data_IF_023720344832
#
_entry.id   IF_023720344832
#
_cell.length_a   1.000
_cell.length_b   1.000
_cell.length_c   1.000
_cell.angle_alpha   90.00
_cell.angle_beta   90.00
_cell.angle_gamma   90.00
#
_symmetry.space_group_name_H-M   'P 1'
#
loop_
_entity.id
_entity.type
_entity.pdbx_description
1 polymer ?
#
# COMPACT_ATOMS: atom_id res chain seq x y z
N UNK A 1 18.43 -11.01 -22.03
CA UNK A 1 17.47 -9.77 -21.73
C UNK A 1 17.27 -9.43 -19.97
N UNK A 2 16.65 -10.80 -19.13
CA UNK A 2 16.03 -10.63 -17.95
C UNK A 2 17.92 -10.80 -17.08
N UNK A 3 18.93 -11.13 -16.98
CA UNK A 3 20.13 -10.86 -16.44
C UNK A 3 20.51 -9.27 -16.51
N UNK A 4 20.91 -8.56 -17.85
CA UNK A 4 20.83 -7.05 -18.47
C UNK A 4 20.28 -6.56 -17.19
N UNK A 5 18.96 -6.27 -17.15
CA UNK A 5 17.54 -5.53 -16.89
C UNK A 5 17.98 -6.12 -15.05
N UNK A 6 17.80 -6.90 -14.37
CA UNK A 6 18.79 -7.57 -12.56
C UNK A 6 19.95 -6.48 -12.44
N UNK A 7 20.85 -6.88 -13.41
CA UNK A 7 22.43 -5.84 -13.42
C UNK A 7 21.84 -4.45 -13.00
N UNK A 8 21.14 -3.48 -13.81
CA UNK A 8 20.51 -2.50 -14.06
C UNK A 8 20.08 -2.20 -12.51
N UNK A 9 19.28 -2.74 -12.33
CA UNK A 9 18.50 -3.35 -11.25
C UNK A 9 19.01 -3.03 -9.68
N UNK A 10 19.91 -3.65 -9.96
CA UNK A 10 20.63 -4.28 -8.84
C UNK A 10 21.68 -2.53 -8.67
N UNK A 11 22.50 -2.31 -9.87
CA UNK A 11 23.14 -0.75 -9.86
C UNK A 11 22.57 -0.08 -9.25
N UNK A 12 21.30 0.22 -9.95
CA UNK A 12 20.16 1.29 -9.56
C UNK A 12 19.90 1.19 -8.08
N UNK A 13 19.97 0.15 -6.95
CA UNK A 13 19.89 0.17 -6.25
C UNK A 13 21.24 0.76 -5.06
N UNK A 14 22.32 0.21 -5.68
CA UNK A 14 23.56 0.21 -5.18
C UNK A 14 23.84 2.00 -5.31
N UNK A 15 23.58 2.23 -6.19
CA UNK A 15 23.25 3.74 -6.35
C UNK A 15 23.05 5.23 -4.69
N UNK A 16 21.67 4.34 -4.70
CA UNK A 16 21.00 5.31 -3.37
C UNK A 16 21.81 5.39 -2.00
N UNK A 17 21.71 6.43 -1.77
CA UNK A 17 21.85 6.99 -0.03
C UNK A 17 21.90 5.71 1.13
N UNK A 18 23.19 5.24 1.49
CA UNK A 18 23.13 4.21 2.94
C UNK A 18 21.72 4.02 3.49
N UNK A 19 21.16 5.25 3.77
CA UNK A 19 20.00 5.43 4.09
C UNK A 19 18.71 4.82 3.86
N UNK A 20 18.77 4.87 2.74
CA UNK A 20 17.31 4.79 1.47
C UNK A 20 17.82 3.05 1.74
N UNK A 21 18.88 2.31 1.41
CA UNK A 21 19.00 0.75 1.11
C UNK A 21 18.68 0.06 2.67
N UNK A 22 19.46 0.87 3.99
CA UNK A 22 18.44 0.04 4.93
C UNK A 22 17.44 -0.07 5.24
N UNK A 23 16.44 1.14 4.64
CA UNK A 23 15.28 1.27 5.02
C UNK A 23 14.58 0.27 4.05
N UNK A 24 15.17 0.61 3.27
CA UNK A 24 14.25 -0.65 2.00
C UNK A 24 14.50 -2.01 2.40
N UNK A 25 15.95 -2.24 2.83
CA UNK A 25 15.98 -3.71 3.61
C UNK A 25 14.81 -4.00 5.25
N UNK A 26 15.09 -3.14 5.60
CA UNK A 26 14.33 -3.21 7.05
C UNK A 26 12.86 -2.94 6.65
N UNK A 27 12.26 -2.50 5.77
CA UNK A 27 10.66 -2.80 5.00
C UNK A 27 10.67 -3.61 4.20
N UNK A 28 11.54 -4.31 3.38
CA UNK A 28 11.01 -5.41 2.63
C UNK A 28 11.09 -6.73 4.14
N UNK A 29 11.84 -6.73 5.15
CA UNK A 29 11.87 -7.80 5.96
C UNK A 29 10.27 -7.61 6.69
N UNK A 30 10.05 -5.80 7.26
CA UNK A 30 8.66 -6.02 7.93
C UNK A 30 7.64 -5.98 6.77
N UNK A 31 7.48 -6.24 5.62
CA UNK A 31 6.62 -6.58 4.66
C UNK A 31 6.55 -8.40 4.32
N UNK A 32 7.42 -9.17 4.41
CA UNK A 32 7.32 -10.54 4.79
C UNK A 32 6.43 -11.16 5.44
N UNK A 33 6.99 -10.22 6.54
CA UNK A 33 6.49 -10.15 7.50
C UNK A 33 4.89 -10.46 7.98
N UNK A 34 5.00 -9.21 7.57
CA UNK A 34 3.22 -8.76 7.44
C UNK A 34 2.25 -10.05 6.87
N UNK A 35 2.87 -10.20 5.25
CA UNK A 35 2.53 -11.13 4.51
C UNK A 35 1.84 -12.28 5.21
N UNK A 36 3.39 -12.95 5.85
CA UNK A 36 2.79 -14.01 6.67
C UNK A 36 1.61 -13.76 7.58
N UNK A 37 1.48 -12.89 8.07
CA UNK A 37 0.09 -12.57 9.01
C UNK A 37 -1.07 -12.37 8.06
N UNK A 38 -1.07 -11.29 7.30
CA UNK A 38 -2.13 -11.30 6.63
C UNK A 38 -2.88 -12.18 5.97
N UNK A 39 -2.10 -13.71 5.40
CA UNK A 39 -2.77 -14.74 4.97
C UNK A 39 -3.00 -15.80 5.89
N UNK A 40 -2.54 -15.65 7.01
CA UNK A 40 -2.79 -16.88 8.35
C UNK A 40 -3.38 -16.35 9.34
N UNK A 41 -3.66 -15.59 9.80
CA UNK A 41 -4.09 -14.57 11.02
C UNK A 41 -5.65 -15.25 11.02
N UNK A 42 -6.07 -14.86 9.41
CA UNK A 42 -7.75 -15.10 9.36
C UNK A 42 -7.99 -16.66 9.59
N UNK A 43 -7.23 -17.45 9.12
CA UNK A 43 -7.22 -19.39 9.52
C UNK A 43 -7.19 -19.34 10.54
N UNK A 44 -5.87 -19.06 11.81
CA UNK A 44 -6.16 -19.18 12.99
C UNK A 44 -6.96 -18.51 13.70
N UNK A 45 -7.78 -17.55 13.21
CA UNK A 45 -8.96 -17.44 14.18
C UNK A 45 -9.77 -18.26 13.80
N UNK A 46 -9.91 -19.17 12.72
CA UNK A 46 -10.93 -19.65 12.55
C UNK A 46 -10.81 -20.96 12.94
N UNK A 47 -9.54 -21.99 12.79
CA UNK A 47 -9.00 -22.60 13.69
C UNK A 47 -9.06 -22.66 15.12
N UNK A 48 -9.10 -22.07 15.47
CA UNK A 48 -9.09 -21.39 17.33
C UNK A 48 -10.90 -21.87 17.47
N UNK A 49 -11.68 -22.06 16.42
CA UNK A 49 -13.39 -22.04 16.86
C UNK A 49 -13.72 -21.00 16.70
N UNK A 50 -13.62 -19.78 16.67
CA UNK A 50 -14.06 -18.46 16.59
C UNK A 50 -15.05 -18.30 15.10
N UNK A 51 -15.83 -17.60 15.64
CA UNK A 51 -16.99 -17.39 14.52
C UNK A 51 -16.57 -16.49 13.35
N UNK A 52 -17.20 -16.71 12.09
CA UNK A 52 -16.91 -15.30 11.15
C UNK A 52 -16.71 -13.92 11.21
N UNK A 53 -18.06 -13.60 12.31
CA UNK A 53 -17.92 -12.53 12.67
C UNK A 53 -16.85 -11.93 13.74
N UNK A 54 -16.20 -12.60 13.89
CA UNK A 54 -15.02 -12.53 14.83
C UNK A 54 -13.64 -12.08 13.97
N UNK A 55 -13.16 -12.95 12.56
CA UNK A 55 -12.76 -11.91 11.40
C UNK A 55 -13.25 -11.04 10.84
N UNK A 56 -14.13 -10.72 10.63
CA UNK A 56 -14.93 -9.33 10.32
C UNK A 56 -14.69 -7.89 11.33
N UNK A 57 -15.07 -8.77 12.52
CA UNK A 57 -14.48 -7.35 13.01
C UNK A 57 -13.49 -7.02 13.65
N UNK A 58 -12.10 -8.23 13.46
CA UNK A 58 -10.73 -8.21 13.89
C UNK A 58 -10.38 -6.82 12.58
N UNK A 59 -10.87 -7.51 11.53
CA UNK A 59 -10.86 -6.17 10.09
C UNK A 59 -10.99 -4.87 10.17
N UNK A 60 -12.27 -4.71 10.65
CA UNK A 60 -12.89 -3.38 10.74
C UNK A 60 -12.08 -2.82 11.75
N UNK A 61 -12.03 -3.27 12.86
CA UNK A 61 -11.60 -2.45 14.22
C UNK A 61 -10.21 -2.18 13.78
N UNK A 62 -9.34 -3.04 13.23
CA UNK A 62 -7.93 -2.72 12.42
C UNK A 62 -7.83 -1.32 11.51
N UNK A 63 -8.70 -1.16 10.98
CA UNK A 63 -8.51 -0.40 9.57
C UNK A 63 -9.44 1.06 10.35
N UNK A 64 -10.60 0.72 11.39
CA UNK A 64 -11.31 2.04 12.14
C UNK A 64 -9.56 2.42 12.75
N UNK A 65 -8.88 1.99 13.36
CA UNK A 65 -8.11 2.20 14.69
C UNK A 65 -7.09 2.93 13.81
N UNK A 66 -6.73 2.56 12.51
CA UNK A 66 -5.08 2.59 11.64
C UNK A 66 -6.07 4.38 10.94
N UNK A 67 -7.21 3.87 10.59
CA UNK A 67 -7.87 5.19 10.11
C UNK A 67 -8.01 6.98 11.06
N UNK A 68 -8.29 6.55 12.40
CA UNK A 68 -8.20 7.13 13.28
C UNK A 68 -6.41 7.82 13.94
N UNK A 69 -5.86 6.75 13.48
CA UNK A 69 -4.08 7.23 14.10
C UNK A 69 -3.42 7.88 13.02
N UNK A 70 -4.08 7.70 11.74
CA UNK A 70 -3.15 7.76 10.12
C UNK A 70 -2.56 9.65 10.62
N UNK A 71 -3.55 10.66 11.14
CA UNK A 71 -3.03 12.24 10.87
C UNK A 71 -2.72 12.53 12.97
N UNK A 72 -2.80 11.63 13.46
CA UNK A 72 -2.14 11.99 14.38
C UNK A 72 -0.59 11.69 14.36
N UNK A 73 -0.45 10.34 13.51
CA UNK A 73 0.69 9.81 13.75
C UNK A 73 1.84 10.61 12.78
N UNK A 74 1.35 10.97 11.75
CA UNK A 74 1.39 12.25 11.01
C UNK A 74 2.55 13.23 11.45
N UNK A 75 1.55 13.87 12.12
CA UNK A 75 2.11 15.56 12.75
C UNK A 75 3.40 14.76 13.66
N UNK A 76 3.36 13.78 14.38
CA UNK A 76 4.11 13.26 15.55
C UNK A 76 5.45 12.38 14.94
N UNK A 77 4.99 11.90 13.74
CA UNK A 77 6.37 11.63 12.97
C UNK A 77 7.11 12.67 12.49
N UNK A 78 6.67 14.32 11.96
CA UNK A 78 6.96 15.29 11.95
C UNK A 78 7.92 15.63 12.86
N UNK A 79 7.25 15.67 14.39
CA UNK A 79 8.08 16.36 15.52
C UNK A 79 9.11 15.14 15.84
N UNK A 80 8.61 13.87 15.96
CA UNK A 80 10.03 13.35 16.79
C UNK A 80 10.91 12.55 15.87
N UNK A 81 10.78 13.05 14.80
CA UNK A 81 11.54 12.39 13.74
C UNK A 81 11.17 10.77 13.12
N UNK A 82 11.27 10.71 11.28
CA UNK A 82 10.67 9.39 10.99
C UNK A 82 12.14 8.28 11.27
N UNK A 83 12.77 8.44 11.15
CA UNK A 83 13.92 7.04 11.87
C UNK A 83 12.95 6.81 13.15
N UNK A 84 12.86 7.33 14.26
CA UNK A 84 12.63 6.94 15.41
C UNK A 84 11.15 6.39 15.24
N UNK A 85 10.08 7.34 15.06
CA UNK A 85 9.05 6.21 15.24
C UNK A 85 8.77 4.91 14.26
N UNK A 86 9.46 4.92 12.96
CA UNK A 86 9.80 3.68 12.42
C UNK A 86 10.17 2.64 13.56
N UNK A 87 11.38 2.74 13.90
CA UNK A 87 12.02 1.77 14.88
C UNK A 87 10.94 1.36 16.30
N UNK A 88 10.54 2.46 16.71
CA UNK A 88 9.37 2.17 17.83
C UNK A 88 8.51 1.62 17.52
N UNK A 89 7.53 1.93 16.08
CA UNK A 89 6.55 1.63 15.78
C UNK A 89 6.86 -0.13 15.52
N UNK A 90 8.37 -0.32 14.45
CA UNK A 90 8.03 -1.74 14.37
C UNK A 90 8.04 -2.57 15.75
N UNK A 91 9.07 -2.07 16.57
CA UNK A 91 9.49 -2.91 17.95
C UNK A 91 7.70 -2.99 18.73
N UNK A 92 7.03 -2.03 18.61
CA UNK A 92 4.99 -2.41 19.48
C UNK A 92 4.60 -3.27 18.34
N UNK A 93 4.86 -3.26 17.26
CA UNK A 93 4.46 -4.21 16.01
C UNK A 93 4.80 -5.30 16.39
N UNK A 94 5.80 -5.81 16.42
CA UNK A 94 6.19 -7.30 16.76
C UNK A 94 5.60 -7.78 18.18
N UNK A 95 5.37 -6.74 19.18
CA UNK A 95 5.00 -7.12 20.47
C UNK A 95 3.38 -7.77 20.44
N UNK A 96 2.78 -6.63 19.98
CA UNK A 96 1.32 -6.74 19.22
C UNK A 96 1.22 -8.03 17.84
N UNK A 97 1.88 -7.96 17.43
CA UNK A 97 1.65 -9.49 16.83
C UNK A 97 2.02 -10.99 16.95
N UNK A 98 3.36 -10.42 17.71
CA UNK A 98 3.58 -11.77 18.43
C UNK A 98 2.17 -12.04 19.75
N UNK A 99 1.78 -11.36 20.86
CA UNK A 99 0.39 -10.74 21.06
C UNK A 99 -0.51 -11.74 20.59
N UNK A 100 -1.29 -11.50 19.30
CA UNK A 100 -2.17 -11.40 18.92
C UNK A 100 -2.18 -13.36 18.21
N UNK A 101 -0.69 -13.57 18.16
CA UNK A 101 -0.60 -14.79 17.81
C UNK A 101 -0.25 -16.07 19.14
N UNK A 102 -0.43 -15.77 19.63
CA UNK A 102 -0.59 -16.09 21.42
C UNK A 102 -2.09 -16.21 21.84
N UNK A 103 -2.64 -15.18 22.19
CA UNK A 103 -3.74 -14.82 22.57
C UNK A 103 -5.24 -15.96 21.66
N UNK A 104 -6.10 -16.30 22.67
CA UNK A 104 -7.21 -17.26 21.86
C UNK A 104 -8.69 -16.79 22.36
N UNK A 105 -8.42 -15.91 23.25
CA UNK A 105 -9.98 -15.08 23.91
C UNK A 105 -10.52 -14.11 22.73
N UNK A 106 -11.59 -14.46 22.02
CA UNK A 106 -12.21 -13.15 21.35
C UNK A 106 -11.90 -11.72 21.77
N UNK A 107 -12.34 -11.03 22.84
CA UNK A 107 -11.90 -10.15 23.49
C UNK A 107 -10.95 -9.65 23.67
N UNK A 108 -9.98 -10.15 23.77
CA UNK A 108 -8.28 -9.97 23.77
C UNK A 108 -7.86 -9.47 22.06
N UNK A 109 -8.17 -10.39 21.52
CA UNK A 109 -8.54 -10.65 19.72
C UNK A 109 -8.64 -9.36 19.54
N UNK A 110 -10.14 -8.79 19.48
CA UNK A 110 -10.27 -7.33 19.40
C UNK A 110 -9.79 -6.42 19.63
N UNK A 111 -9.26 -6.41 20.55
CA UNK A 111 -8.36 -5.47 21.55
C UNK A 111 -7.11 -5.24 20.82
N UNK A 112 -6.48 -6.35 20.36
CA UNK A 112 -4.82 -5.87 20.13
C UNK A 112 -5.37 -6.13 18.65
N UNK A 113 -6.00 -5.95 17.82
CA UNK A 113 -6.38 -5.89 16.46
C UNK A 113 -6.15 -4.25 16.45
N UNK A 114 -6.70 -3.69 17.29
CA UNK A 114 -7.42 -2.32 17.72
C UNK A 114 -5.87 -1.73 17.70
N UNK A 115 -4.94 -2.09 18.72
CA UNK A 115 -4.10 -1.45 19.32
C UNK A 115 -2.79 -1.88 17.77
N UNK A 116 -3.31 -2.46 16.99
CA UNK A 116 -2.58 -3.20 16.08
C UNK A 116 -2.63 -2.06 14.86
N UNK A 117 -3.71 -2.08 14.64
CA UNK A 117 -4.60 -0.74 13.73
C UNK A 117 -3.73 0.82 13.95
N UNK A 118 -3.83 1.26 15.51
CA UNK A 118 -3.43 2.45 15.78
C UNK A 118 -1.37 2.38 15.60
N UNK A 119 -0.99 1.04 15.79
CA UNK A 119 0.42 1.30 15.28
C UNK A 119 1.24 1.34 14.22
N UNK A 120 0.60 0.62 13.81
CA UNK A 120 0.70 0.10 11.96
C UNK A 120 1.18 1.42 11.17
N UNK A 121 -0.27 2.49 12.26
CA UNK A 121 -0.42 4.08 11.74
C UNK A 121 1.04 4.79 11.55
N UNK A 122 2.01 4.18 12.47
CA UNK A 122 3.31 5.09 12.92
C UNK A 122 4.52 4.83 11.77
N UNK A 123 4.12 3.30 11.36
CA UNK A 123 5.25 2.87 10.60
C UNK A 123 4.85 3.67 8.87
N UNK A 124 3.68 3.33 8.35
CA UNK A 124 2.94 3.44 7.28
C UNK A 124 3.30 4.92 6.93
N UNK A 125 2.74 6.40 7.74
CA UNK A 125 2.89 7.57 7.42
C UNK A 125 4.28 7.59 7.49
N UNK A 126 5.20 7.10 7.64
CA UNK A 126 6.64 7.47 7.85
C UNK A 126 7.30 7.29 6.79
N UNK A 127 7.03 5.84 6.37
CA UNK A 127 7.85 5.61 5.32
C UNK A 127 8.02 6.60 3.81
N UNK A 128 6.93 6.65 3.18
CA UNK A 128 7.45 7.20 1.99
C UNK A 128 8.16 9.37 2.04
N UNK A 129 7.47 10.00 3.29
CA UNK A 129 8.48 10.98 3.73
C UNK A 129 9.60 10.59 3.71
N UNK A 130 10.15 9.60 4.49
CA UNK A 130 11.52 9.00 5.05
C UNK A 130 12.07 8.75 3.63
N UNK A 131 11.54 8.59 2.86
CA UNK A 131 12.30 7.76 1.66
C UNK A 131 12.63 9.47 0.66
N UNK A 132 11.58 10.15 0.52
CA UNK A 132 11.39 11.74 0.18
C UNK A 132 12.72 12.35 0.55
N UNK A 133 12.59 12.90 2.29
CA UNK A 133 13.74 13.27 2.81
C UNK A 133 15.45 13.14 1.94
N UNK A 134 15.08 11.71 2.01
CA UNK A 134 16.92 10.88 1.91
C UNK A 134 17.14 11.00 0.60
N UNK A 135 16.18 11.29 -0.79
CA UNK A 135 16.34 11.53 -1.68
C UNK A 135 16.37 12.73 -2.70
N UNK A 136 17.24 12.55 -3.71
CA UNK A 136 16.71 13.90 -4.92
C UNK A 136 15.46 13.75 -5.65
N UNK A 137 15.13 14.83 -5.93
CA UNK A 137 14.11 15.32 -6.91
C UNK A 137 14.07 14.03 -7.95
N UNK A 138 15.62 14.01 -8.72
CA UNK A 138 15.86 13.59 -10.27
C UNK A 138 15.75 11.95 -9.83
N UNK A 139 16.26 10.94 -8.61
CA UNK A 139 16.23 9.82 -8.30
C UNK A 139 14.71 9.48 -7.63
N UNK A 140 13.81 10.37 -7.37
CA UNK A 140 13.03 10.22 -6.44
C UNK A 140 11.71 8.74 -7.48
N UNK A 141 11.61 9.39 -8.52
CA UNK A 141 10.65 8.19 -9.23
C UNK A 141 11.23 7.00 -9.16
N UNK A 142 12.50 7.02 -9.75
CA UNK A 142 12.40 5.44 -9.66
C UNK A 142 12.84 4.88 -8.16
N UNK A 143 13.43 5.42 -6.91
CA UNK A 143 13.15 5.11 -6.00
C UNK A 143 11.60 4.27 -5.60
N UNK A 144 10.88 5.01 -5.58
CA UNK A 144 9.26 4.65 -5.15
C UNK A 144 8.98 3.99 -5.84
N UNK A 145 9.34 3.31 -7.46
CA UNK A 145 9.33 2.61 -7.87
C UNK A 145 9.83 1.29 -7.82
N UNK A 146 10.91 1.32 -7.33
CA UNK A 146 11.60 -0.04 -7.05
C UNK A 146 11.36 -0.29 -5.74
N UNK A 147 10.85 0.60 -4.64
CA UNK A 147 10.19 0.41 -3.16
C UNK A 147 9.15 -0.49 -3.56
N UNK A 148 7.68 0.31 -3.75
CA UNK A 148 6.60 -0.08 -3.67
C UNK A 148 6.68 -1.39 -4.87
N UNK A 149 7.44 -1.63 -5.48
CA UNK A 149 7.73 -3.22 -6.04
C UNK A 149 7.97 -4.28 -5.02
N UNK A 150 9.66 -3.74 -4.45
CA UNK A 150 9.73 -4.56 -3.28
C UNK A 150 9.03 -5.03 -2.16
N UNK A 151 8.07 -4.15 -1.87
CA UNK A 151 7.07 -4.19 -0.70
C UNK A 151 6.19 -5.20 -1.46
N UNK A 152 5.33 -4.46 -2.40
CA UNK A 152 4.53 -5.87 -3.53
C UNK A 152 5.21 -7.24 -3.31
N UNK A 153 6.25 -7.46 -4.04
CA UNK A 153 7.42 -8.84 -3.87
C UNK A 153 7.75 -9.62 -2.43
N UNK A 154 7.73 -8.25 -1.36
CA UNK A 154 8.20 -9.20 -0.08
C UNK A 154 6.59 -9.60 0.22
N UNK A 155 5.16 -9.01 0.16
CA UNK A 155 4.14 -9.43 0.64
C UNK A 155 3.71 -10.84 -0.26
N UNK A 156 3.85 -10.63 -1.55
CA UNK A 156 4.18 -12.31 -2.55
C UNK A 156 4.99 -12.97 -1.54
N UNK A 157 5.86 -13.07 -0.93
CA UNK A 157 7.02 -13.79 -1.02
C UNK A 157 6.33 -14.32 0.88
N UNK A 158 6.37 -13.42 1.78
CA UNK A 158 5.38 -13.83 3.29
C UNK A 158 4.38 -14.51 2.97
N UNK A 159 3.40 -14.38 2.11
CA UNK A 159 2.08 -15.23 1.82
C UNK A 159 2.32 -16.61 1.08
N UNK A 160 3.39 -16.76 0.67
CA UNK A 160 4.44 -17.86 -0.04
C UNK A 160 4.56 -18.90 1.94
N UNK A 161 5.52 -18.00 2.18
CA UNK A 161 5.90 -18.64 3.03
C UNK A 161 4.90 -18.67 4.66
N UNK A 162 3.84 -17.93 4.64
CA UNK A 162 2.86 -18.35 5.62
C UNK A 162 2.22 -20.03 4.99
N UNK A 163 1.68 -19.98 3.95
CA UNK A 163 0.91 -21.39 4.09
C UNK A 163 2.27 -21.94 4.29
N UNK A 164 3.21 -22.68 3.29
CA UNK A 164 4.29 -23.11 3.50
C UNK A 164 4.79 -23.99 4.70
N UNK A 165 5.06 -22.22 5.56
CA UNK A 165 5.63 -23.23 7.23
C UNK A 165 4.14 -23.93 7.83
N UNK A 166 3.12 -23.44 7.93
CA UNK A 166 1.58 -23.80 8.29
C UNK A 166 1.74 -25.46 7.84
N UNK A 167 1.91 -25.59 6.69
CA UNK A 167 1.74 -27.21 6.28
C UNK A 167 2.82 -27.80 6.56
N UNK A 168 4.17 -27.47 6.50
CA UNK A 168 5.42 -28.23 7.08
C UNK A 168 5.27 -28.07 8.59
N UNK A 169 4.99 -27.31 9.43
CA UNK A 169 4.54 -27.96 10.73
C UNK A 169 3.77 -29.00 10.77
N UNK A 170 2.61 -29.13 9.91
CA UNK A 170 1.21 -29.96 9.98
C UNK A 170 2.52 -31.55 9.54
N UNK A 171 3.05 -31.48 8.50
CA UNK A 171 3.81 -32.85 8.13
C UNK A 171 4.74 -32.97 9.56
N UNK A 172 5.31 -32.36 10.09
CA UNK A 172 5.96 -32.96 11.35
C UNK A 172 5.21 -33.15 12.62
N UNK A 173 4.20 -33.31 12.56
CA UNK A 173 2.41 -33.94 13.72
C UNK A 173 1.94 -33.07 14.27
N UNK A 174 2.60 -31.82 14.28
CA UNK A 174 2.02 -30.25 15.13
C UNK A 174 -0.16 -30.25 14.78
N UNK A 175 -0.76 -30.10 15.73
CA UNK A 175 -1.74 -29.91 15.21
C UNK A 175 -2.02 -28.31 14.30
N UNK A 176 -3.01 -28.33 14.11
CA UNK A 176 -3.20 -27.11 13.20
C UNK A 176 -3.12 -25.58 13.58
N UNK A 177 -3.55 -25.49 14.52
CA UNK A 177 -3.27 -24.45 15.42
C UNK A 177 -1.95 -23.72 16.14
N UNK A 178 -0.86 -24.82 16.36
CA UNK A 178 0.20 -24.85 16.77
C UNK A 178 0.99 -24.33 15.65
N UNK A 179 0.97 -25.11 14.66
CA UNK A 179 1.52 -25.14 12.82
C UNK A 179 1.44 -23.88 12.55
N UNK A 180 0.09 -22.93 12.62
CA UNK A 180 0.23 -21.40 11.99
C UNK A 180 0.36 -20.53 13.11
N UNK A 181 0.16 -21.02 14.72
CA UNK A 181 1.03 -20.30 15.71
C UNK A 181 2.22 -19.87 15.24
N UNK A 182 3.14 -21.20 15.11
CA UNK A 182 4.45 -21.21 14.64
C UNK A 182 5.01 -20.39 13.58
N UNK A 183 4.04 -20.29 12.55
CA UNK A 183 4.22 -20.01 11.03
C UNK A 183 4.11 -18.45 11.23
N UNK A 184 3.07 -17.69 12.42
CA UNK A 184 2.70 -16.09 12.70
C UNK A 184 4.22 -16.17 13.45
N UNK A 185 4.61 -16.63 14.29
CA UNK A 185 5.83 -16.15 15.11
C UNK A 185 7.12 -15.92 14.18
N UNK A 186 7.54 -17.12 13.16
CA UNK A 186 8.61 -16.61 12.42
C UNK A 186 8.41 -15.31 11.89
N UNK A 187 7.22 -15.23 11.21
CA UNK A 187 6.81 -13.70 10.30
C UNK A 187 6.82 -12.61 11.50
N UNK A 188 6.72 -12.91 12.60
CA UNK A 188 6.99 -11.91 13.78
C UNK A 188 8.70 -11.55 13.86
N UNK A 189 9.53 -13.12 13.93
CA UNK A 189 10.69 -13.11 14.05
C UNK A 189 11.30 -12.24 12.60
N UNK A 190 11.04 -12.21 11.36
CA UNK A 190 11.36 -11.93 10.10
C UNK A 190 11.13 -10.31 10.08
N UNK A 191 10.16 -9.80 11.31
CA UNK A 191 10.34 -8.48 11.53
C UNK A 191 11.05 -7.60 12.32
N UNK A 192 11.82 -8.50 13.63
CA UNK A 192 12.97 -8.36 14.03
C UNK A 192 14.16 -8.35 13.26
N UNK A 193 14.03 -8.84 11.99
CA UNK A 193 15.50 -9.08 11.58
C UNK A 193 15.18 -7.54 10.78
N UNK A 194 14.53 -6.68 10.65
CA UNK A 194 14.47 -5.63 9.92
C UNK A 194 15.24 -4.15 10.76
N UNK A 195 15.10 -4.61 11.81
CA UNK A 195 15.09 -3.55 12.86
C UNK A 195 16.76 -3.06 13.03
N UNK A 196 17.65 -3.93 12.77
CA UNK A 196 19.26 -3.80 13.26
C UNK A 196 19.17 -3.02 11.95
N UNK A 197 18.82 -2.65 10.28
CA UNK A 197 18.82 -2.22 8.92
C UNK A 197 18.98 -0.96 9.52
N UNK A 198 17.58 -0.82 10.09
CA UNK A 198 17.05 0.64 10.34
C UNK A 198 18.08 1.26 11.32
N UNK A 199 18.23 0.86 12.22
CA UNK A 199 19.10 1.33 14.07
C UNK A 199 20.15 2.04 12.94
N UNK A 200 20.84 1.08 11.65
CA UNK A 200 22.15 1.59 11.24
C UNK A 200 22.13 3.31 10.02
N UNK A 201 20.59 3.47 10.02
CA UNK A 201 19.99 5.02 9.27
C UNK A 201 20.64 6.05 10.35
N UNK A 202 22.00 6.67 9.60
CA UNK A 202 22.12 7.88 10.43
C UNK A 202 21.02 9.50 10.11
N UNK A 203 20.53 9.32 11.14
CA UNK A 203 19.90 10.56 11.58
C UNK A 203 20.90 12.18 11.43
N UNK A 204 20.47 13.41 10.57
CA UNK A 204 21.33 14.61 10.60
C UNK A 204 21.38 14.57 12.03
N UNK A 205 22.57 15.41 12.22
CA UNK A 205 21.90 16.13 13.43
C UNK A 205 21.63 17.17 13.82
N UNK A 206 20.89 17.59 15.11
CA UNK A 206 19.48 18.56 14.85
C UNK A 206 19.81 19.59 14.49
N UNK A 207 21.05 20.65 14.75
CA UNK A 207 22.23 21.53 14.41
C UNK A 207 22.64 21.27 12.69
N UNK A 208 22.38 20.25 11.75
CA UNK A 208 22.95 20.18 11.02
C UNK A 208 21.39 19.98 9.86
N UNK A 209 20.04 19.73 10.50
CA UNK A 209 18.78 19.73 10.35
C UNK A 209 18.23 21.36 10.08
N UNK A 210 18.60 21.78 11.67
CA UNK A 210 18.46 23.04 11.64
C UNK A 210 18.97 23.98 10.36
N UNK A 211 20.28 24.12 10.16
CA UNK A 211 21.16 24.81 9.03
C UNK A 211 20.57 23.90 8.10
N UNK A 212 20.21 22.99 7.55
CA UNK A 212 19.55 22.42 6.03
C UNK A 212 18.24 23.19 6.08
N UNK A 213 17.35 23.68 7.32
CA UNK A 213 16.02 24.34 7.52
C UNK A 213 16.47 25.82 6.95
N UNK A 214 17.26 26.32 7.46
CA UNK A 214 17.84 27.73 7.28
C UNK A 214 18.03 27.74 6.18
N UNK A 215 19.61 26.74 5.33
CA UNK A 215 19.79 27.03 4.57
C UNK A 215 18.47 27.22 3.30
N UNK A 216 17.57 26.14 3.60
CA UNK A 216 16.39 26.22 2.31
C UNK A 216 15.27 27.32 3.01
N UNK A 217 15.09 27.72 4.09
CA UNK A 217 14.23 29.18 4.69
C UNK A 217 15.25 29.94 3.68
N UNK A 218 16.35 30.23 3.55
CA UNK A 218 17.09 31.26 2.95
C UNK A 218 17.34 31.34 1.25
N UNK A 219 16.92 29.68 0.77
CA UNK A 219 16.83 30.05 -1.06
C UNK A 219 15.45 30.17 -1.39
N UNK A 220 14.58 29.55 -0.26
CA UNK A 220 12.68 29.67 -0.21
C UNK A 220 12.26 31.49 -0.02
N UNK A 221 12.72 32.27 -0.79
CA UNK A 221 12.27 33.60 -0.44
C UNK A 221 10.72 33.35 -0.20
N UNK A 222 10.33 33.41 1.12
CA UNK A 222 8.35 33.02 1.42
C UNK A 222 8.51 31.94 2.47
N UNK A 223 7.87 33.02 3.83
CA UNK A 223 7.11 32.41 4.83
C UNK A 223 6.54 30.88 3.83
N UNK A 224 6.68 30.09 4.80
CA UNK A 224 6.06 28.53 4.35
C UNK A 224 4.59 29.18 4.14
N UNK A 225 3.90 28.87 3.21
CA UNK A 225 2.22 29.68 2.81
C UNK A 225 1.30 28.12 2.93
N UNK A 226 0.89 28.44 4.57
CA UNK A 226 0.13 27.57 4.76
C UNK A 226 -1.21 27.25 4.09
N UNK A 227 -1.89 28.20 3.31
CA UNK A 227 -3.15 28.36 2.73
C UNK A 227 -2.80 27.66 1.43
N UNK A 228 -1.97 27.78 0.53
CA UNK A 228 -1.15 27.38 -0.75
C UNK A 228 -1.20 25.43 -0.25
N UNK A 229 -0.35 25.30 0.82
CA UNK A 229 -0.26 23.79 1.35
C UNK A 229 -1.38 23.17 1.32
N UNK A 230 -2.31 23.90 1.68
CA UNK A 230 -3.28 22.59 2.51
C UNK A 230 -4.37 22.82 0.92
N UNK A 231 -4.57 23.98 0.51
CA UNK A 231 -4.67 23.73 -0.96
C UNK A 231 -4.98 22.42 -1.55
N UNK A 232 -3.38 22.38 -1.52
CA UNK A 232 -2.48 21.45 -2.50
C UNK A 232 -3.53 19.68 -1.98
N UNK A 233 -2.70 19.45 -0.29
CA UNK A 233 -3.12 18.69 0.35
C UNK A 233 -4.49 18.22 0.20
N UNK A 234 -5.60 19.22 -0.30
CA UNK A 234 -7.37 18.75 0.04
C UNK A 234 -7.27 18.52 -1.55
N UNK A 235 -6.86 19.39 -2.83
CA UNK A 235 -6.95 19.13 -3.93
C UNK A 235 -7.05 17.65 -4.52
N UNK A 236 -5.36 17.18 -3.85
CA UNK A 236 -5.02 15.90 -4.19
C UNK A 236 -5.90 15.29 -3.31
N UNK A 237 -5.98 15.03 -2.03
CA UNK A 237 -6.95 13.97 -1.33
C UNK A 237 -8.38 13.99 -2.35
N UNK A 238 -8.92 14.75 -2.84
CA UNK A 238 -10.28 14.63 -3.32
C UNK A 238 -9.86 13.65 -4.67
N UNK A 239 -8.68 13.49 -5.88
CA UNK A 239 -8.40 12.66 -6.01
C UNK A 239 -7.97 10.88 -5.57
N UNK A 240 -7.80 11.29 -4.55
CA UNK A 240 -7.66 9.91 -3.36
C UNK A 240 -8.66 9.36 -3.03
N UNK A 241 -9.30 10.36 -3.03
CA UNK A 241 -11.05 9.99 -1.98
C UNK A 241 -11.64 9.02 -3.42
N UNK A 242 -11.72 9.79 -4.91
CA UNK A 242 -12.63 9.32 -5.77
C UNK A 242 -11.95 7.88 -6.42
N UNK A 243 -10.41 7.90 -6.48
CA UNK A 243 -9.75 6.36 -6.33
C UNK A 243 -10.08 5.13 -5.21
N UNK A 244 -10.06 5.79 -4.03
CA UNK A 244 -10.37 5.28 -2.88
C UNK A 244 -11.99 4.63 -3.14
N UNK A 245 -12.75 5.34 -3.17
CA UNK A 245 -14.61 4.97 -3.73
C UNK A 245 -14.43 4.11 -4.48
N UNK A 246 -13.53 4.33 -5.39
CA UNK A 246 -14.01 3.15 -7.09
C UNK A 246 -12.90 1.47 -6.49
N UNK A 247 -11.87 2.06 -5.58
CA UNK A 247 -11.44 0.52 -5.27
C UNK A 247 -12.14 -0.50 -4.26
N UNK A 248 -12.52 0.85 -3.38
CA UNK A 248 -13.52 0.12 -2.27
C UNK A 248 -14.63 -0.86 -3.05
N UNK A 249 -15.44 -0.25 -4.11
CA UNK A 249 -16.29 -1.19 -4.96
C UNK A 249 -15.80 -2.80 -5.01
N UNK A 250 -14.57 -2.87 -5.89
CA UNK A 250 -14.39 -3.85 -6.76
C UNK A 250 -13.04 -4.80 -5.73
N UNK A 251 -12.19 -4.42 -4.91
CA UNK A 251 -10.85 -5.10 -4.43
C UNK A 251 -11.38 -5.85 -3.60
N UNK A 252 -12.10 -5.32 -2.31
CA UNK A 252 -12.32 -6.31 -1.31
C UNK A 252 -13.13 -7.18 -1.64
N UNK A 253 -14.00 -7.25 -2.97
CA UNK A 253 -14.92 -8.65 -3.12
C UNK A 253 -14.11 -9.24 -4.64
N UNK A 254 -13.17 -9.09 -4.70
CA UNK A 254 -12.59 -10.28 -6.39
C UNK A 254 -12.63 -11.72 -6.01
N UNK A 255 -12.46 -11.92 -4.73
CA UNK A 255 -12.23 -13.36 -4.02
C UNK A 255 -13.68 -13.98 -4.52
N UNK A 256 -14.80 -13.01 -3.98
CA UNK A 256 -16.17 -13.74 -4.23
C UNK A 256 -16.70 -13.35 -5.51
N UNK A 257 -16.17 -11.87 -6.25
CA UNK A 257 -16.54 -12.45 -7.77
C UNK A 257 -15.90 -13.31 -8.52
N UNK A 258 -14.53 -14.17 -8.64
CA UNK A 258 -14.31 -15.46 -8.95
C UNK A 258 -14.88 -16.63 -8.60
N UNK A 259 -15.11 -16.74 -7.35
CA UNK A 259 -15.98 -17.93 -6.92
C UNK A 259 -17.29 -17.39 -7.21
N UNK A 260 -17.96 -16.54 -6.92
CA UNK A 260 -19.95 -16.74 -7.29
C UNK A 260 -19.94 -16.33 -8.64
N UNK A 261 -18.64 -15.81 -9.83
CA UNK A 261 -19.66 -15.83 -11.00
C UNK A 261 -18.95 -16.96 -12.00
N UNK A 262 -17.81 -17.20 -11.56
CA UNK A 262 -17.55 -18.11 -12.64
C UNK A 262 -17.03 -19.41 -11.47
N UNK A 263 -17.45 -20.30 -10.68
CA UNK A 263 -17.22 -21.32 -9.80
C UNK A 263 -16.06 -21.78 -9.84
N UNK A 264 -15.34 -20.58 -9.78
CA UNK A 264 -13.68 -20.63 -9.30
C UNK A 264 -13.08 -21.25 -8.04
N UNK A 265 -12.23 -22.96 -8.69
CA UNK A 265 -12.09 -23.45 -7.21
C UNK A 265 -10.96 -22.02 -6.25
N UNK A 266 -10.84 -22.42 -5.10
CA UNK A 266 -10.51 -21.25 -4.69
C UNK A 266 -8.62 -21.46 -4.49
N UNK A 267 -7.85 -22.33 -5.14
CA UNK A 267 -6.31 -22.35 -5.68
C UNK A 267 -6.51 -21.88 -6.72
N UNK A 268 -7.30 -21.49 -7.58
CA UNK A 268 -7.14 -20.67 -9.21
C UNK A 268 -7.34 -19.46 -8.70
N UNK A 269 -8.34 -19.28 -7.77
CA UNK A 269 -8.29 -17.55 -7.12
C UNK A 269 -7.25 -16.83 -6.39
N UNK A 270 -6.89 -17.69 -5.82
CA UNK A 270 -5.37 -17.78 -5.03
C UNK A 270 -4.37 -17.41 -6.05
N UNK A 271 -4.30 -18.20 -7.13
CA UNK A 271 -3.25 -18.51 -8.03
C UNK A 271 -3.54 -16.66 -9.28
N UNK A 272 -4.32 -16.75 -9.61
CA UNK A 272 -4.89 -15.57 -10.32
C UNK A 272 -4.82 -14.46 -9.30
N UNK A 273 -4.75 -13.88 -8.16
CA UNK A 273 -4.41 -12.95 -7.16
C UNK A 273 -2.77 -12.91 -7.22
N UNK A 274 -2.28 -13.92 -6.54
CA UNK A 274 -0.94 -13.73 -6.85
C UNK A 274 -0.38 -13.11 -7.47
N UNK A 275 -0.69 -13.76 -9.09
CA UNK A 275 -0.42 -13.24 -10.49
C UNK A 275 -0.38 -11.97 -10.84
N UNK A 276 -1.71 -10.94 -10.30
CA UNK A 276 -1.72 -10.35 -10.46
C UNK A 276 -0.75 -9.00 -9.46
N UNK A 277 -0.26 -9.29 -8.22
CA UNK A 277 0.55 -9.01 -7.62
C UNK A 277 1.93 -8.57 -8.14
N UNK A 278 2.49 -9.92 -8.65
CA UNK A 278 3.64 -10.32 -9.89
C UNK A 278 3.39 -8.98 -10.66
N UNK A 279 2.49 -9.17 -11.13
CA UNK A 279 1.92 -8.20 -12.62
C UNK A 279 2.54 -7.01 -11.66
N UNK A 280 1.78 -6.28 -10.98
CA UNK A 280 1.73 -4.78 -10.30
C UNK A 280 2.90 -4.79 -10.25
N UNK A 281 3.88 -5.63 -9.57
CA UNK A 281 5.53 -5.29 -8.93
C UNK A 281 6.34 -4.54 -10.52
N UNK A 282 6.21 -5.99 -11.52
CA UNK A 282 6.78 -5.38 -12.95
C UNK A 282 5.99 -4.29 -13.17
N UNK A 283 4.79 -3.97 -13.31
CA UNK A 283 4.17 -2.53 -14.24
C UNK A 283 4.89 -1.51 -13.42
N UNK A 284 5.19 -1.27 -12.02
CA UNK A 284 5.76 -0.38 -10.95
C UNK A 284 7.14 -0.44 -11.41
N UNK A 285 8.01 -1.00 -12.04
CA UNK A 285 9.22 -0.79 -12.24
C UNK A 285 9.49 -0.49 -13.89
N UNK A 286 8.31 -0.36 -14.67
CA UNK A 286 8.25 0.13 -15.94
C UNK A 286 7.82 1.32 -15.95
N UNK A 287 7.19 1.97 -14.74
CA UNK A 287 6.25 3.76 -14.64
C UNK A 287 7.45 4.81 -14.63
N UNK A 288 8.84 4.42 -14.81
CA UNK A 288 9.98 5.59 -14.68
C UNK A 288 9.95 5.71 -16.46
N UNK A 289 10.17 4.57 -17.06
CA UNK A 289 10.05 5.05 -18.51
C UNK A 289 9.43 5.61 -18.81
N UNK A 290 7.63 5.43 -18.82
CA UNK A 290 6.66 5.76 -19.07
C UNK A 290 6.47 7.37 -18.65
N UNK A 291 7.65 7.87 -17.47
CA UNK A 291 7.61 8.89 -16.96
C UNK A 291 8.58 9.68 -17.68
N UNK A 292 9.50 9.48 -18.30
CA UNK A 292 10.80 10.00 -18.69
C UNK A 292 10.41 10.73 -20.42
N UNK A 293 9.56 9.66 -20.85
CA UNK A 293 8.52 10.12 -21.99
C UNK A 293 7.62 10.68 -22.40
N UNK A 294 6.86 10.85 -21.31
CA UNK A 294 5.66 11.97 -21.51
C UNK A 294 5.07 12.54 -19.90
N UNK A 295 6.09 12.75 -19.31
CA UNK A 295 6.07 13.59 -17.56
C UNK A 295 4.99 12.09 -16.93
N UNK A 296 5.16 13.40 -15.72
CA UNK A 296 4.54 12.86 -14.77
C UNK A 296 3.12 12.25 -14.80
N UNK A 297 2.30 13.30 -14.86
CA UNK A 297 1.35 13.65 -15.08
C UNK A 297 0.41 12.57 -15.93
N UNK A 298 1.16 12.94 -17.40
CA UNK A 298 0.35 11.87 -18.56
C UNK A 298 0.59 10.49 -18.25
N UNK A 299 1.84 10.19 -17.87
CA UNK A 299 2.06 8.92 -17.35
C UNK A 299 1.21 8.21 -15.98
N UNK A 300 0.83 8.82 -15.55
CA UNK A 300 0.07 8.63 -14.55
C UNK A 300 -1.53 8.18 -15.29
N UNK A 301 -1.97 9.16 -15.90
CA UNK A 301 -3.51 9.10 -16.81
C UNK A 301 -3.43 8.23 -17.65
N UNK A 302 -2.30 7.78 -18.51
CA UNK A 302 -2.13 6.85 -19.48
C UNK A 302 -2.01 5.59 -18.83
N UNK A 303 -1.37 5.35 -17.73
CA UNK A 303 -1.79 4.10 -16.93
C UNK A 303 -3.40 3.74 -15.81
N UNK A 304 -3.79 4.81 -15.51
CA UNK A 304 -5.13 5.29 -15.14
C UNK A 304 -6.07 4.96 -15.96
N UNK A 305 -6.16 4.92 -17.10
CA UNK A 305 -7.41 5.02 -18.31
C UNK A 305 -6.67 3.93 -19.14
N UNK A 306 -5.75 3.63 -19.59
CA UNK A 306 -5.89 2.41 -19.77
C UNK A 306 -6.00 1.00 -19.08
N UNK A 307 -6.85 1.25 -17.53
CA UNK A 307 -6.71 0.19 -16.79
C UNK A 307 -8.30 0.18 -16.88
N UNK A 308 -8.82 0.96 -17.29
CA UNK A 308 -10.27 1.22 -17.53
C UNK A 308 -11.31 -0.22 -18.74
N UNK A 309 -10.67 -0.05 -19.50
CA UNK A 309 -10.98 -1.18 -20.63
C UNK A 309 -11.49 -2.81 -20.29
N UNK A 310 -10.01 -3.25 -19.80
CA UNK A 310 -9.88 -4.28 -18.56
C UNK A 310 -10.70 -4.31 -17.62
N UNK A 311 -10.99 -3.50 -16.83
CA UNK A 311 -11.77 -3.04 -16.10
C UNK A 311 -13.43 -3.53 -16.68
N UNK A 312 -13.61 -3.44 -17.87
CA UNK A 312 -14.96 -3.75 -18.50
C UNK A 312 -14.71 -4.71 -19.12
N UNK A 313 -13.58 -5.19 -19.32
CA UNK A 313 -13.77 -6.44 -19.63
C UNK A 313 -13.73 -7.69 -18.59
N UNK A 314 -13.51 -7.45 -17.42
CA UNK A 314 -13.54 -8.40 -16.16
C UNK A 314 -15.48 -8.12 -16.49
N UNK A 315 -15.86 -6.75 -16.35
CA UNK A 315 -17.34 -6.68 -15.67
C UNK A 315 -18.26 -7.29 -16.44
N UNK A 316 -18.08 -7.35 -17.94
CA UNK A 316 -19.14 -8.02 -19.00
C UNK A 316 -18.39 -9.32 -19.38
N UNK A 317 -17.42 -10.31 -19.30
CA UNK A 317 -17.41 -11.50 -19.94
C UNK A 317 -18.05 -12.31 -18.96
N UNK A 318 -18.26 -13.52 -19.55
CA UNK A 318 -18.50 -15.00 -19.22
C UNK A 318 -17.54 -16.14 -18.69
N UNK A 319 -16.37 -15.56 -19.34
CA UNK A 319 -15.27 -16.29 -19.50
C UNK A 319 -14.37 -16.10 -18.72
N UNK A 320 -13.78 -16.95 -17.73
CA UNK A 320 -13.13 -16.87 -16.47
C UNK A 320 -11.65 -16.82 -17.21
N UNK A 321 -11.28 -16.90 -17.84
CA UNK A 321 -9.82 -16.80 -18.62
C UNK A 321 -9.66 -15.00 -19.02
N UNK A 322 -11.02 -14.82 -19.56
CA UNK A 322 -11.05 -13.26 -20.01
C UNK A 322 -11.34 -12.22 -18.57
N UNK A 323 -11.91 -12.77 -17.72
CA UNK A 323 -12.19 -12.04 -16.69
C UNK A 323 -10.58 -12.38 -15.49
N UNK A 324 -10.16 -13.16 -16.05
CA UNK A 324 -8.66 -13.39 -14.94
C UNK A 324 -7.60 -11.95 -16.29
N UNK A 325 -7.66 -12.33 -17.02
CA UNK A 325 -6.57 -11.30 -18.04
C UNK A 325 -7.28 -9.93 -17.84
N UNK A 326 -8.64 -9.41 -17.61
CA UNK A 326 -9.25 -8.47 -17.24
C UNK A 326 -8.50 -7.74 -16.30
N UNK A 327 -8.68 -8.54 -15.20
CA UNK A 327 -8.16 -8.25 -13.89
C UNK A 327 -6.81 -8.31 -13.84
N UNK A 328 -6.03 -8.98 -14.25
CA UNK A 328 -4.27 -8.85 -14.00
C UNK A 328 -4.14 -7.48 -14.45
N UNK A 329 -3.86 -7.48 -15.76
CA UNK A 329 -3.48 -6.20 -16.50
C UNK A 329 -4.60 -4.99 -15.97
N UNK A 330 -5.53 -4.99 -15.39
CA UNK A 330 -5.89 -3.47 -14.80
C UNK A 330 -5.27 -3.54 -13.03
N UNK A 331 -5.18 -4.56 -12.80
CA UNK A 331 -4.43 -4.49 -11.64
C UNK A 331 -3.18 -3.83 -11.84
N UNK A 332 -2.23 -4.44 -12.55
CA UNK A 332 -1.14 -4.08 -12.93
C UNK A 332 -1.24 -2.63 -13.04
N UNK A 333 -1.51 -2.26 -14.29
CA UNK A 333 -2.21 -0.78 -14.78
C UNK A 333 -2.53 -0.11 -13.74
N UNK A 334 -3.13 0.13 -12.90
CA UNK A 334 -3.84 0.82 -12.17
C UNK A 334 -2.50 1.14 -11.14
N UNK A 335 -2.20 0.30 -10.45
CA UNK A 335 -0.81 -0.11 -9.40
C UNK A 335 0.39 0.34 -10.12
N UNK A 336 0.56 0.66 -11.30
CA UNK A 336 1.98 1.22 -11.70
C UNK A 336 1.97 3.00 -11.17
N UNK A 337 0.47 3.38 -11.30
CA UNK A 337 0.41 4.67 -11.06
C UNK A 337 0.77 5.25 -9.49
N UNK A 338 1.01 4.29 -8.54
CA UNK A 338 1.29 4.54 -7.12
C UNK A 338 2.36 5.61 -6.98
N UNK A 339 3.67 4.61 -7.55
CA UNK A 339 4.71 5.44 -7.35
C UNK A 339 4.97 6.61 -7.71
N UNK A 340 3.89 6.54 -8.98
CA UNK A 340 4.24 8.40 -9.59
C UNK A 340 3.06 9.35 -8.69
N UNK A 341 2.08 8.66 -8.34
CA UNK A 341 1.36 9.91 -7.20
C UNK A 341 1.83 9.89 -6.35
N UNK A 342 2.67 8.71 -5.22
CA UNK A 342 3.34 9.37 -3.81
C UNK A 342 4.99 10.09 -4.49
N UNK A 343 5.01 10.37 -5.94
CA UNK A 343 6.34 11.36 -6.10
C UNK A 343 5.70 12.73 -6.58
N UNK A 344 4.64 12.94 -7.17
CA UNK A 344 3.63 14.38 -7.13
C UNK A 344 3.24 14.99 -5.73
N UNK A 345 2.73 14.12 -5.02
CA UNK A 345 2.37 14.40 -3.53
C UNK A 345 3.37 15.11 -2.75
N UNK A 346 4.53 14.07 -2.80
CA UNK A 346 5.92 15.10 -2.29
C UNK A 346 6.82 16.33 -2.80
N UNK A 347 5.75 16.55 -3.97
CA UNK A 347 6.70 17.51 -4.75
C UNK A 347 5.47 18.81 -4.77
N UNK A 348 4.60 18.72 -4.60
CA UNK A 348 3.48 19.57 -4.26
C UNK A 348 3.38 20.26 -3.46
N UNK A 349 3.98 19.59 -2.02
CA UNK A 349 3.67 20.35 -0.73
C UNK A 349 4.69 20.87 -0.05
N UNK A 350 5.43 21.85 0.56
CA UNK A 350 6.73 21.59 1.36
C UNK A 350 7.40 20.48 2.09
N UNK A 351 8.76 20.67 2.43
CA UNK A 351 8.93 19.42 3.44
C UNK A 351 8.44 19.10 4.47
N UNK A 352 8.11 20.77 5.22
CA UNK A 352 7.89 20.72 6.49
C UNK A 352 6.05 20.13 6.79
N UNK A 353 5.44 19.40 5.60
CA UNK A 353 3.83 19.21 5.26
C UNK A 353 3.94 17.82 4.63
N UNK A 354 5.16 17.18 4.44
CA UNK A 354 5.35 16.13 3.88
C UNK A 354 4.41 15.09 4.09
N UNK A 355 4.52 15.05 5.92
CA UNK A 355 4.06 13.40 6.73
C UNK A 355 2.74 14.04 6.98
N UNK A 356 2.07 14.96 6.94
CA UNK A 356 0.59 15.53 7.07
C UNK A 356 0.17 15.44 5.93
N UNK A 357 0.60 15.76 4.95
CA UNK A 357 0.04 15.47 3.66
C UNK A 357 -0.12 13.96 3.24
N UNK A 358 0.68 13.38 3.29
CA UNK A 358 0.74 11.76 3.41
C UNK A 358 -0.02 11.34 4.38
N UNK A 359 -0.28 11.74 5.44
CA UNK A 359 -1.49 10.87 6.00
C UNK A 359 -3.00 11.48 5.75
N UNK A 360 -3.23 12.13 5.37
CA UNK A 360 -4.12 13.31 5.49
C UNK A 360 -5.02 12.20 4.08
N UNK A 361 -4.00 11.87 2.66
CA UNK A 361 -4.04 10.99 1.41
C UNK A 361 -4.24 9.63 2.10
N UNK A 362 -3.57 9.18 2.30
CA UNK A 362 -3.86 7.69 3.29
C UNK A 362 -4.95 8.07 3.64
N UNK A 363 -5.36 8.38 4.49
CA UNK A 363 -6.83 8.70 5.46
C UNK A 363 -8.01 8.65 4.83
N UNK A 364 -7.84 9.61 3.62
CA UNK A 364 -8.90 10.11 2.59
C UNK A 364 -9.52 8.86 1.83
N UNK A 365 -8.00 8.25 1.37
CA UNK A 365 -8.43 6.73 0.86
C UNK A 365 -9.24 5.59 1.11
N UNK A 366 -8.39 5.50 2.56
CA UNK A 366 -9.11 4.18 3.44
C UNK A 366 -10.19 4.34 3.75
N UNK A 367 -10.97 5.89 3.64
CA UNK A 367 -11.55 6.49 4.01
C UNK A 367 -12.77 5.76 2.70
N UNK A 368 -12.87 6.26 1.11
CA UNK A 368 -13.49 5.85 0.11
C UNK A 368 -13.60 4.40 0.17
N UNK A 369 -12.45 3.89 0.56
CA UNK A 369 -12.84 2.70 0.37
C UNK A 369 -13.53 1.50 1.79
N UNK A 370 -13.17 2.01 2.54
CA UNK A 370 -14.34 1.94 3.94
C UNK A 370 -15.85 1.81 4.00
N UNK A 371 -16.18 3.03 3.19
CA UNK A 371 -17.24 3.57 2.31
C UNK A 371 -18.22 2.88 1.31
N UNK A 372 -17.39 1.87 0.69
CA UNK A 372 -18.09 0.92 -0.49
C UNK A 372 -18.20 -0.79 0.22
N UNK A 373 -17.96 -0.77 0.89
CA UNK A 373 -18.56 -1.84 1.34
C UNK A 373 -19.73 -2.43 0.90
N UNK A 374 -20.83 -1.60 1.86
CA UNK A 374 -22.01 -2.04 2.19
C UNK A 374 -22.83 -1.65 0.70
N UNK A 375 -22.19 -0.50 -0.47
CA UNK A 375 -22.85 -0.50 -1.34
C UNK A 375 -22.66 -1.18 -2.10
N UNK A 376 -21.73 -1.96 -2.51
CA UNK A 376 -21.10 -3.05 -3.39
C UNK A 376 -21.61 -4.15 -2.92
N UNK A 377 -22.14 -4.63 -1.73
CA UNK A 377 -22.56 -5.79 -1.38
C UNK A 377 -24.04 -5.98 -1.35
N UNK A 378 -24.53 -4.62 -1.45
CA UNK A 378 -26.42 -3.93 -1.59
C UNK A 378 -26.10 -4.23 -3.45
N UNK A 379 -25.51 -3.94 -4.20
CA UNK A 379 -25.63 -4.06 -6.07
C UNK A 379 -25.33 -5.63 -5.98
N UNK A 380 -24.39 -6.42 -5.77
CA UNK A 380 -24.74 -7.91 -5.75
C UNK A 380 -25.43 -8.57 -5.35
N UNK A 381 -25.99 -8.17 -4.02
CA UNK A 381 -27.02 -9.40 -3.56
C UNK A 381 -28.76 -8.58 -4.47
N UNK A 382 -29.04 -7.21 -4.79
CA UNK A 382 -30.44 -7.22 -5.55
C UNK A 382 -29.85 -7.97 -6.77
N UNK A 383 -29.16 -7.47 -7.42
CA UNK A 383 -28.99 -7.82 -8.91
C UNK A 383 -28.65 -8.89 -9.18
N UNK A 384 -28.05 -9.52 -8.64
CA UNK A 384 -27.71 -11.44 -8.84
C UNK A 384 -25.75 -11.00 -8.77
N UNK A 385 -25.18 -12.25 -9.31
CA UNK A 385 -23.64 -12.04 -9.25
C UNK A 385 -23.28 -11.72 -11.03
N UNK A 386 -24.13 -11.83 -11.94
CA UNK A 386 -24.11 -11.20 -12.85
C UNK A 386 -23.78 -9.91 -13.05
N UNK A 387 -25.10 -8.64 -12.69
CA UNK A 387 -24.84 -7.97 -12.72
C UNK A 387 -24.99 -6.63 -11.92
N UNK A 388 -24.90 -7.29 -10.77
CA UNK A 388 -24.20 -6.91 -9.22
C UNK A 388 -22.79 -6.35 -9.58
N UNK A 389 -21.79 -7.72 -9.70
CA UNK A 389 -20.43 -7.28 -10.43
C UNK A 389 -20.66 -6.47 -11.60
N UNK A 390 -20.82 -6.62 -12.64
CA UNK A 390 -20.94 -5.45 -13.96
C UNK A 390 -21.36 -3.76 -13.46
N UNK A 391 -22.46 -3.70 -12.60
CA UNK A 391 -22.45 -2.65 -12.00
C UNK A 391 -21.20 -2.17 -11.15
N UNK A 392 -20.69 -3.35 -10.16
CA UNK A 392 -20.33 -2.66 -9.49
C UNK A 392 -18.71 -1.84 -9.84
N UNK A 393 -17.99 -2.64 -10.65
CA UNK A 393 -16.78 -2.33 -12.08
C UNK A 393 -16.95 -1.08 -13.22
N UNK A 394 -18.94 -1.35 -13.27
CA UNK A 394 -18.71 -0.22 -14.31
C UNK A 394 -18.55 1.13 -13.51
N UNK A 395 -19.72 1.50 -12.29
CA UNK A 395 -19.33 2.74 -11.35
C UNK A 395 -17.90 2.76 -11.49
N UNK A 396 -17.23 1.85 -10.91
CA UNK A 396 -15.32 2.03 -10.78
C UNK A 396 -15.01 2.79 -12.06
N UNK A 397 -15.46 2.39 -13.14
CA UNK A 397 -14.61 2.82 -14.14
C UNK A 397 -15.46 4.08 -14.56
N UNK A 398 -16.55 4.72 -13.95
CA UNK A 398 -16.68 6.35 -14.16
C UNK A 398 -15.85 6.98 -13.30
N UNK A 399 -15.94 6.31 -12.00
CA UNK A 399 -15.07 7.07 -10.65
C UNK A 399 -13.81 7.15 -11.62
N UNK A 400 -13.02 5.92 -12.03
CA UNK A 400 -11.89 6.45 -12.34
C UNK A 400 -11.36 7.20 -13.30
N UNK A 401 -12.56 7.30 -14.41
CA UNK A 401 -12.54 8.50 -15.47
C UNK A 401 -12.61 9.82 -15.08
N UNK A 402 -13.94 10.36 -13.82
CA UNK A 402 -13.94 11.54 -13.38
C UNK A 402 -12.65 11.58 -12.56
N UNK A 403 -11.88 10.65 -11.49
CA UNK A 403 -10.91 10.94 -11.40
C UNK A 403 -9.60 11.58 -11.77
N UNK A 404 -9.47 10.77 -12.82
CA UNK A 404 -8.57 10.76 -14.09
C UNK A 404 -8.81 12.30 -14.62
N UNK A 405 -9.74 12.68 -14.96
CA UNK A 405 -10.14 13.88 -15.71
C UNK A 405 -9.89 15.03 -14.96
N UNK A 406 -10.58 15.14 -13.28
CA UNK A 406 -10.34 15.77 -12.13
C UNK A 406 -8.46 15.98 -12.14
N UNK A 407 -8.04 14.93 -11.79
CA UNK A 407 -6.49 15.13 -12.10
C UNK A 407 -6.03 15.72 -12.94
N UNK A 408 -5.81 15.64 -14.36
CA UNK A 408 -5.55 16.29 -15.28
C UNK A 408 -5.39 17.56 -15.25
N UNK A 409 -6.91 18.41 -14.93
CA UNK A 409 -7.53 19.73 -14.81
C UNK A 409 -6.67 20.66 -13.80
N UNK A 410 -6.80 19.97 -12.71
CA UNK A 410 -6.04 20.54 -11.64
C UNK A 410 -4.10 20.45 -11.52
N UNK A 411 -3.84 19.33 -12.00
CA UNK A 411 -2.45 18.98 -12.01
C UNK A 411 -1.68 19.26 -13.49
N UNK A 412 -2.20 18.60 -14.44
CA UNK A 412 -1.89 18.98 -15.68
C UNK A 412 -1.54 19.70 -16.33
N UNK A 413 -2.02 20.71 -16.15
CA UNK A 413 -1.65 22.53 -17.00
C UNK A 413 -0.90 23.24 -15.64
N UNK A 414 -0.31 22.76 -14.63
CA UNK A 414 0.47 23.19 -13.56
C UNK A 414 1.87 22.89 -13.63
N UNK A 415 1.99 21.19 -14.08
CA UNK A 415 2.93 20.55 -14.22
C UNK A 415 3.94 21.16 -15.64
N UNK A 416 3.34 21.32 -16.45
CA UNK A 416 3.39 22.00 -17.58
C UNK A 416 4.48 23.06 -18.04
N UNK A 417 3.74 24.23 -16.92
CA UNK A 417 4.48 25.67 -16.61
C UNK A 417 5.58 25.03 -15.71
N UNK A 418 5.99 24.30 -14.71
CA UNK A 418 7.18 24.10 -14.07
C UNK A 418 8.04 23.31 -14.64
N UNK A 419 8.29 22.57 -15.88
CA UNK A 419 9.27 21.85 -16.56
C UNK A 419 9.54 22.36 -18.41
N UNK A 420 8.66 24.33 -18.00
CA UNK A 420 9.20 25.05 -19.15
C UNK A 420 10.10 26.35 -18.43
N UNK A 421 10.14 26.11 -17.51
CA UNK A 421 10.75 27.45 -16.42
C UNK A 421 12.14 26.50 -15.28
#
# INVERSE_FOLDING_TARGET
MLRKWLTELITTIKSFNINIRNYMLANFCTQIGMGVFMVMYNIYIKELGLSESVNGSVVSLNALALVIMLVPAGLISDRLGRKNLIVAGTLLMVCMLTARSIVTTEQTILTLAFCTGLIWAFVQVSGVPFLAENSTAKERMNLFSIHFSLVTVANVLGNLLGGILADLFQLFGLPVVESIRFALLIGCSIFLVGIPFMLRVKIPTRKARLAKEEAADGELKGKPNLKRNLKMIVLFSVSNLLIGIGAGLVIPYLNLYFANRFDAANSTIGFILALGSAMTAVAMLLGPKLVNRVGKVNALLIFQLASIPFLFLSAFTNSLLLAAIGFLMRQALMNAGNPITSAIAMEVVDDRYKGFANSVNQMIFNVGWALMGLPAAWLVTTYGNYWGYAYTFTITGVIYLVASTYFYFIFGRRYKLKEIT
#
